data_IF_538234729168
#
_entry.id   IF_538234729168
#
_cell.length_a   1.000
_cell.length_b   1.000
_cell.length_c   1.000
_cell.angle_alpha   90.00
_cell.angle_beta   90.00
_cell.angle_gamma   90.00
#
_symmetry.space_group_name_H-M   'P 1'
#
loop_
_entity.id
_entity.type
_entity.pdbx_description
1 polymer ?
#
# COMPACT_ATOMS: atom_id res chain seq x y z
N UNK A 1 4.67 -20.20 -8.78
CA UNK A 1 4.11 -19.04 -9.55
C UNK A 1 2.49 -19.69 -10.10
N UNK A 2 1.42 -19.08 -10.14
CA UNK A 2 0.36 -19.79 -9.98
C UNK A 2 -0.43 -18.26 -9.13
N UNK A 3 -2.21 -18.35 -9.40
CA UNK A 3 -3.37 -17.46 -9.13
C UNK A 3 -3.88 -17.93 -8.44
N UNK A 4 -4.27 -16.94 -6.81
CA UNK A 4 -5.31 -17.49 -6.22
C UNK A 4 -6.34 -16.60 -6.12
N UNK A 5 -7.84 -16.77 -6.18
CA UNK A 5 -8.71 -15.73 -5.63
C UNK A 5 -9.31 -16.07 -4.46
N UNK A 6 -10.08 -14.72 -4.10
CA UNK A 6 -10.74 -15.42 -2.50
C UNK A 6 -11.59 -14.00 -2.71
N UNK A 7 -13.08 -14.60 -1.61
CA UNK A 7 -13.69 -13.69 -1.20
C UNK A 7 -14.08 -13.88 -0.07
N UNK A 8 -13.27 -12.98 1.41
CA UNK A 8 -13.56 -13.31 2.64
C UNK A 8 -14.82 -12.49 3.29
N UNK A 9 -15.67 -12.98 3.82
CA UNK A 9 -17.03 -12.29 3.96
C UNK A 9 -16.69 -11.55 5.30
N UNK A 10 -16.14 -12.17 6.63
CA UNK A 10 -15.82 -11.46 7.81
C UNK A 10 -14.70 -11.58 8.51
N UNK A 11 -13.81 -11.65 8.81
CA UNK A 11 -12.90 -11.47 9.73
C UNK A 11 -12.25 -10.19 10.45
N UNK A 12 -11.66 -10.77 11.94
CA UNK A 12 -11.20 -9.44 12.37
C UNK A 12 -9.74 -9.11 12.14
N UNK A 13 -9.11 -9.41 11.56
CA UNK A 13 -8.11 -9.72 11.13
C UNK A 13 -7.39 -10.75 10.19
N UNK A 14 -6.99 -10.09 8.94
CA UNK A 14 -6.26 -10.68 7.79
C UNK A 14 -4.76 -10.47 7.63
N UNK A 15 -4.14 -11.75 7.58
CA UNK A 15 -2.70 -12.18 7.29
C UNK A 15 -2.40 -12.48 5.93
N UNK A 16 -1.93 -11.45 4.68
CA UNK A 16 -1.47 -12.40 3.28
C UNK A 16 -0.27 -11.88 3.23
N UNK A 17 0.41 -13.44 2.91
CA UNK A 17 1.89 -13.57 2.40
C UNK A 17 1.62 -14.30 1.27
N UNK A 18 2.76 -13.55 0.33
CA UNK A 18 2.83 -13.85 -0.89
C UNK A 18 4.47 -13.84 -1.23
N UNK A 19 4.86 -15.13 -1.69
CA UNK A 19 6.66 -15.47 -1.91
C UNK A 19 6.20 -15.76 -3.23
N UNK A 20 7.07 -15.55 -4.11
CA UNK A 20 7.52 -15.64 -5.39
C UNK A 20 6.72 -14.80 -6.34
N UNK A 21 6.42 -15.78 -7.60
CA UNK A 21 5.76 -14.67 -8.65
C UNK A 21 4.76 -14.88 -8.61
N UNK A 22 3.71 -15.78 -8.36
CA UNK A 22 2.08 -15.77 -7.91
C UNK A 22 1.11 -14.31 -7.98
N UNK A 23 0.08 -14.50 -8.37
CA UNK A 23 -0.78 -13.68 -8.31
C UNK A 23 -1.69 -14.10 -6.82
N UNK A 24 -2.30 -12.69 -6.38
CA UNK A 24 -3.29 -13.07 -5.09
C UNK A 24 -4.43 -11.52 -5.64
N UNK A 25 -5.76 -12.00 -5.90
CA UNK A 25 -6.61 -11.33 -5.67
C UNK A 25 -7.61 -11.12 -5.25
N UNK A 26 -8.16 -10.86 -4.47
CA UNK A 26 -9.58 -10.89 -3.12
C UNK A 26 -10.49 -9.66 -3.16
N UNK A 27 -11.79 -9.93 -2.51
CA UNK A 27 -12.84 -8.96 -2.16
C UNK A 27 -12.61 -8.83 -0.20
N UNK A 28 -12.66 -8.19 0.42
CA UNK A 28 -12.40 -8.60 1.59
C UNK A 28 -13.88 -7.16 2.20
N UNK A 29 -14.53 -7.49 3.06
CA UNK A 29 -15.54 -6.46 3.91
C UNK A 29 -15.03 -6.70 5.30
N UNK A 30 -15.23 -5.58 5.49
CA UNK A 30 -15.37 -5.14 7.49
C UNK A 30 -14.27 -6.56 8.24
N UNK A 31 -13.16 -6.01 7.75
CA UNK A 31 -12.20 -6.29 8.85
C UNK A 31 -11.50 -4.70 9.43
N UNK A 32 -10.89 -5.42 10.99
CA UNK A 32 -10.39 -4.56 11.39
C UNK A 32 -8.66 -4.26 11.29
N UNK A 33 -7.95 -5.17 11.18
CA UNK A 33 -6.55 -5.19 10.16
C UNK A 33 -6.24 -6.30 9.51
N UNK A 34 -5.87 -5.82 8.51
CA UNK A 34 -5.53 -6.10 7.19
C UNK A 34 -3.60 -6.26 7.02
N UNK A 35 -3.00 -7.25 7.20
CA UNK A 35 -1.58 -7.24 7.05
C UNK A 35 -1.42 -8.12 5.45
N UNK A 36 -0.24 -7.34 4.47
CA UNK A 36 -0.01 -7.79 3.76
C UNK A 36 1.36 -7.76 3.55
N UNK A 37 2.36 -8.68 3.05
CA UNK A 37 4.04 -8.93 2.75
C UNK A 37 3.66 -10.12 1.46
N UNK A 38 4.36 -9.10 0.31
CA UNK A 38 4.70 -9.73 -0.79
C UNK A 38 6.45 -9.80 -0.92
N UNK A 39 6.89 -10.80 -1.28
CA UNK A 39 8.38 -10.62 -1.59
C UNK A 39 8.59 -11.62 -2.80
N UNK A 40 9.10 -11.39 -3.32
CA UNK A 40 9.25 -11.59 -5.00
C UNK A 40 8.74 -10.66 -6.35
N UNK A 41 8.07 -11.12 -6.97
CA UNK A 41 7.65 -10.67 -8.43
C UNK A 41 6.10 -10.89 -8.62
N UNK A 42 5.58 -11.68 -7.48
CA UNK A 42 3.78 -11.49 -7.73
C UNK A 42 3.35 -10.18 -7.87
N UNK A 43 1.96 -10.28 -7.75
CA UNK A 43 0.94 -8.68 -7.37
C UNK A 43 -0.13 -9.06 -6.65
N UNK A 44 -0.18 -8.42 -5.63
CA UNK A 44 -1.39 -8.38 -4.92
C UNK A 44 -2.41 -7.30 -5.18
N UNK A 45 -4.03 -7.97 -5.70
CA UNK A 45 -4.99 -6.91 -5.87
C UNK A 45 -5.91 -7.02 -4.97
N UNK A 46 -6.48 -6.35 -4.35
CA UNK A 46 -7.46 -6.14 -3.41
C UNK A 46 -8.37 -5.22 -3.34
N UNK A 47 -9.94 -5.57 -3.33
CA UNK A 47 -11.02 -4.75 -2.96
C UNK A 47 -11.47 -4.59 -1.76
N UNK A 48 -11.45 -3.37 -0.97
CA UNK A 48 -11.52 -3.77 0.43
C UNK A 48 -12.48 -2.27 0.58
N UNK A 49 -13.86 -3.26 1.64
CA UNK A 49 -15.10 -2.54 1.74
C UNK A 49 -14.53 -1.14 2.57
N UNK A 50 -14.46 -1.88 3.75
CA UNK A 50 -13.96 -0.68 4.69
C UNK A 50 -13.08 -1.74 5.64
N UNK A 51 -11.83 -0.78 5.78
CA UNK A 51 -11.24 -1.63 7.43
C UNK A 51 -10.72 -0.79 8.23
N UNK A 52 -9.91 -0.53 9.36
CA UNK A 52 -9.58 0.26 10.18
C UNK A 52 -7.99 0.72 10.08
N UNK A 53 -6.94 -0.69 9.74
CA UNK A 53 -5.50 -0.25 9.85
C UNK A 53 -5.34 -1.27 8.30
N UNK A 54 -4.47 -1.13 7.67
CA UNK A 54 -3.78 -1.49 6.28
C UNK A 54 -2.23 -1.22 6.52
N UNK A 55 -1.84 -2.61 6.61
CA UNK A 55 -0.26 -2.60 6.63
C UNK A 55 0.08 -3.77 5.48
N UNK A 56 1.08 -3.13 4.67
CA UNK A 56 1.78 -3.58 3.38
C UNK A 56 2.67 -3.70 3.39
N UNK A 57 3.68 -4.85 3.35
CA UNK A 57 5.49 -4.92 3.61
C UNK A 57 5.64 -5.66 2.28
N UNK A 58 6.34 -4.65 1.21
CA UNK A 58 6.92 -5.53 0.13
C UNK A 58 8.51 -5.50 -0.50
N UNK A 59 8.86 -6.19 -0.80
CA UNK A 59 10.05 -6.50 -0.85
C UNK A 59 10.54 -7.42 -2.39
N UNK A 60 10.62 -7.18 -3.49
CA UNK A 60 11.66 -7.30 -4.57
C UNK A 60 11.05 -6.33 -5.65
N UNK A 61 10.44 -6.55 -6.99
CA UNK A 61 9.87 -6.00 -7.95
C UNK A 61 7.90 -6.00 -7.95
N UNK A 62 7.54 -6.61 -7.69
CA UNK A 62 5.99 -7.04 -7.44
C UNK A 62 5.13 -5.49 -7.01
N UNK A 63 3.57 -6.08 -7.65
CA UNK A 63 2.87 -4.89 -6.99
C UNK A 63 1.77 -5.07 -6.09
N UNK A 64 1.43 -3.88 -5.22
CA UNK A 64 0.71 -4.25 -4.45
C UNK A 64 -0.67 -3.22 -4.96
N UNK A 65 -2.05 -3.39 -5.55
CA UNK A 65 -3.40 -2.73 -5.76
C UNK A 65 -4.53 -2.92 -5.18
N UNK A 66 -4.76 -1.54 -4.10
CA UNK A 66 -5.48 -1.71 -2.84
C UNK A 66 -6.92 -0.27 -3.40
N UNK A 67 -7.99 -0.98 -3.23
CA UNK A 67 -8.94 -0.18 -3.85
C UNK A 67 -10.36 -0.32 -2.43
N UNK A 68 -10.69 0.88 -2.23
CA UNK A 68 -11.58 0.63 -0.84
C UNK A 68 -11.66 2.18 0.12
N UNK A 69 -12.03 1.58 1.21
CA UNK A 69 -11.41 2.82 2.57
C UNK A 69 -10.36 2.09 3.78
N UNK A 70 -10.25 2.70 4.32
CA UNK A 70 -9.15 2.66 5.48
C UNK A 70 -8.99 3.86 6.15
N UNK A 71 -9.02 3.64 7.81
CA UNK A 71 -8.86 4.46 8.99
C UNK A 71 -7.39 4.83 8.98
N UNK A 72 -6.12 4.11 8.57
CA UNK A 72 -5.01 3.94 8.78
C UNK A 72 -4.17 2.92 7.96
N UNK A 73 -3.33 3.39 6.79
CA UNK A 73 -2.57 2.76 6.13
C UNK A 73 -1.35 2.85 6.12
N UNK A 74 -0.49 2.17 6.49
CA UNK A 74 1.04 2.07 6.82
C UNK A 74 1.75 0.98 5.61
N UNK A 75 2.43 1.82 4.48
CA UNK A 75 3.11 0.54 3.42
C UNK A 75 4.47 0.87 3.69
N UNK A 76 5.34 -0.12 3.05
CA UNK A 76 6.46 0.08 3.18
C UNK A 76 7.19 -0.81 2.37
N UNK A 77 8.02 -0.21 1.68
CA UNK A 77 8.64 -0.78 0.18
C UNK A 77 9.90 -0.94 0.56
N UNK A 78 10.84 -2.27 -0.46
CA UNK A 78 12.34 -1.85 -0.34
C UNK A 78 12.20 -2.64 -1.94
N UNK A 79 13.02 -2.33 -2.73
CA UNK A 79 13.38 -3.24 -3.48
C UNK A 79 12.69 -1.88 -4.90
N UNK A 80 12.26 -2.56 -6.23
CA UNK A 80 11.48 -1.26 -6.80
C UNK A 80 9.95 -1.33 -7.28
N UNK A 81 9.66 -2.22 -6.31
CA UNK A 81 8.02 -3.07 -6.73
C UNK A 81 7.05 -1.30 -6.82
N UNK A 82 6.07 -1.72 -6.93
CA UNK A 82 5.05 -0.34 -7.01
C UNK A 82 3.60 -0.48 -5.92
N UNK A 83 2.99 0.37 -5.27
CA UNK A 83 1.92 0.37 -4.68
C UNK A 83 1.11 1.03 -5.38
N UNK A 84 -0.17 1.26 -5.89
CA UNK A 84 -1.24 1.07 -6.75
C UNK A 84 -2.58 1.86 -5.45
N UNK A 85 -2.66 2.41 -4.75
CA UNK A 85 -3.81 2.66 -4.06
C UNK A 85 -4.65 3.82 -4.07
N UNK A 86 -4.31 4.18 -5.68
CA UNK A 86 -5.11 5.65 -5.63
C UNK A 86 -6.71 5.43 -5.77
N UNK A 87 -7.05 4.61 -5.70
CA UNK A 87 -8.66 3.73 -5.26
C UNK A 87 -9.11 4.07 -3.91
N UNK A 88 -7.95 3.82 -3.00
CA UNK A 88 -7.83 3.12 -1.62
C UNK A 88 -7.81 4.99 -0.74
N UNK A 89 -9.44 4.90 -0.24
CA UNK A 89 -9.46 6.25 0.30
C UNK A 89 -8.66 6.27 1.69
N UNK A 90 -8.20 6.88 2.36
CA UNK A 90 -7.23 6.94 4.04
C UNK A 90 -7.33 7.62 4.41
N UNK A 91 -7.71 8.16 6.40
CA UNK A 91 -7.69 9.18 6.64
C UNK A 91 -5.85 9.37 7.28
N UNK A 92 -4.93 8.24 7.76
CA UNK A 92 -4.07 8.51 7.87
C UNK A 92 -2.96 7.76 7.26
N UNK A 93 -1.95 7.99 6.13
CA UNK A 93 -1.31 7.17 5.70
C UNK A 93 0.52 7.41 6.16
N UNK A 94 0.87 6.48 6.17
CA UNK A 94 2.54 6.13 6.91
C UNK A 94 3.19 5.27 5.67
N UNK A 95 4.02 6.07 4.94
CA UNK A 95 4.80 6.02 3.63
C UNK A 95 6.34 5.52 4.19
N UNK A 96 6.63 4.31 3.73
CA UNK A 96 8.46 4.58 4.09
C UNK A 96 8.64 3.31 2.52
N UNK A 97 9.54 4.00 2.22
CA UNK A 97 10.15 3.40 0.37
C UNK A 97 11.75 3.62 0.23
N UNK A 98 12.75 2.28 0.70
CA UNK A 98 13.95 2.38 0.12
C UNK A 98 13.87 2.03 -1.23
N UNK A 99 14.81 2.00 -1.93
CA UNK A 99 15.30 1.80 -3.61
C UNK A 99 14.37 2.67 -4.58
N UNK A 100 14.14 1.97 -5.43
CA UNK A 100 13.85 2.73 -6.96
C UNK A 100 11.80 2.25 -7.27
N UNK A 101 11.29 1.99 -5.74
CA UNK A 101 10.13 2.05 -6.38
C UNK A 101 9.04 2.93 -6.14
N UNK A 102 7.69 3.08 -6.57
CA UNK A 102 6.61 4.38 -6.60
C UNK A 102 5.69 3.54 -5.86
N UNK A 103 4.81 4.65 -5.66
CA UNK A 103 3.07 4.02 -5.30
C UNK A 103 2.38 5.77 -5.68
N UNK A 104 1.38 5.45 -5.32
CA UNK A 104 -0.25 6.38 -5.07
C UNK A 104 -1.37 5.75 -4.12
N UNK A 105 -1.51 7.11 -3.52
CA UNK A 105 -2.43 6.73 -2.47
C UNK A 105 -3.47 7.98 -2.04
N UNK A 106 -4.54 8.00 -2.02
CA UNK A 106 -5.62 8.83 -1.71
C UNK A 106 -5.52 9.32 0.00
N UNK A 107 -5.69 10.30 0.09
CA UNK A 107 -5.20 10.37 1.90
C UNK A 107 -5.74 11.98 2.11
N UNK A 108 -7.07 11.58 3.22
CA UNK A 108 -7.61 12.70 3.53
C UNK A 108 -7.19 13.72 4.47
N UNK A 109 -6.64 12.88 5.77
CA UNK A 109 -6.00 14.22 6.99
C UNK A 109 -4.60 14.13 7.18
N UNK A 110 -3.86 13.09 7.21
CA UNK A 110 -2.24 13.44 7.47
C UNK A 110 -1.69 12.10 7.03
N UNK A 111 -0.24 12.58 6.36
CA UNK A 111 0.42 11.89 5.69
C UNK A 111 1.89 12.07 6.31
N UNK A 112 2.42 10.79 6.26
CA UNK A 112 3.82 10.91 6.88
C UNK A 112 4.24 10.23 5.66
N UNK A 113 5.51 10.57 5.44
CA UNK A 113 6.03 10.44 4.33
C UNK A 113 8.07 10.00 4.73
N UNK A 114 8.64 8.92 4.47
CA UNK A 114 9.92 8.41 4.50
C UNK A 114 10.36 7.79 3.17
N UNK A 115 10.98 8.62 2.05
CA UNK A 115 11.62 8.02 0.86
C UNK A 115 13.19 8.44 0.51
N UNK A 116 13.77 7.35 0.52
CA UNK A 116 15.05 7.31 0.36
C UNK A 116 14.90 5.94 -1.28
N UNK A 117 16.63 6.56 -1.82
CA UNK A 117 16.86 5.76 -2.69
C UNK A 117 16.48 6.82 -4.29
N UNK A 118 15.82 6.21 -5.15
CA UNK A 118 15.16 6.90 -6.41
C UNK A 118 13.55 6.15 -6.28
N UNK A 119 12.51 6.37 -5.36
CA UNK A 119 11.52 6.11 -4.48
C UNK A 119 10.62 7.51 -5.19
N UNK A 120 9.38 7.14 -5.83
CA UNK A 120 8.50 8.26 -6.32
C UNK A 120 7.59 7.74 -5.34
N UNK A 121 6.47 8.92 -4.56
CA UNK A 121 5.21 8.52 -4.60
C UNK A 121 4.42 9.69 -4.76
N UNK A 122 2.55 9.14 -5.20
CA UNK A 122 2.23 10.41 -5.17
C UNK A 122 0.68 10.16 -4.03
N UNK A 123 0.30 11.60 -3.41
CA UNK A 123 -0.10 11.53 -2.66
C UNK A 123 -1.99 12.31 -3.24
N UNK A 124 -2.84 11.47 -3.42
CA UNK A 124 -4.54 12.46 -3.76
C UNK A 124 -4.60 12.60 -3.01
N UNK A 125 -5.33 14.17 -2.85
CA UNK A 125 -6.39 14.52 -1.73
C UNK A 125 -5.56 15.76 -0.92
N UNK A 126 -6.29 16.05 0.22
CA UNK A 126 -5.96 17.24 0.89
C UNK A 126 -5.41 17.34 2.23
N UNK A 127 -4.74 16.07 2.32
CA UNK A 127 -3.91 15.61 3.52
C UNK A 127 -3.14 16.55 4.09
N UNK A 128 -2.69 16.58 5.49
CA UNK A 128 -1.69 17.53 5.96
C UNK A 128 -0.26 16.44 6.09
N UNK A 129 0.64 17.30 5.72
CA UNK A 129 1.93 16.50 6.06
C UNK A 129 2.14 16.58 7.21
N UNK A 130 2.78 15.25 8.01
CA UNK A 130 2.89 15.26 8.93
C UNK A 130 4.59 15.39 9.32
N UNK A 131 4.92 14.07 9.41
CA UNK A 131 6.44 13.87 8.77
C UNK A 131 7.38 13.76 7.45
N UNK A 132 8.01 14.63 7.34
CA UNK A 132 8.48 14.21 5.74
C UNK A 132 10.21 14.19 5.35
N UNK A 133 10.54 13.15 4.94
CA UNK A 133 11.78 13.25 5.20
C UNK A 133 12.13 12.24 3.49
N UNK A 134 12.76 13.17 2.49
CA UNK A 134 13.00 12.63 0.83
C UNK A 134 14.75 12.77 0.79
N UNK A 135 14.63 11.59 0.07
CA UNK A 135 15.91 11.46 -0.24
C UNK A 135 16.37 12.29 -1.14
N UNK A 136 17.49 12.71 -1.68
CA UNK A 136 18.22 13.15 -2.72
C UNK A 136 17.58 13.23 -4.35
N UNK A 137 17.45 11.70 -4.97
CA UNK A 137 17.05 11.35 -5.87
C UNK A 137 15.55 10.71 -5.86
N UNK A 138 14.75 10.89 -4.57
CA UNK A 138 13.17 10.77 -4.62
C UNK A 138 12.41 11.65 -4.84
N UNK A 139 10.93 11.50 -5.14
CA UNK A 139 10.20 12.41 -5.68
C UNK A 139 8.91 12.55 -4.69
N UNK A 140 8.29 12.95 -4.42
CA UNK A 140 7.09 13.37 -3.63
C UNK A 140 6.04 14.43 -3.95
N UNK A 141 5.10 14.15 -4.54
CA UNK A 141 3.70 15.25 -4.56
C UNK A 141 2.93 14.98 -4.51
N UNK A 142 2.19 16.05 -4.27
CA UNK A 142 0.54 16.20 -3.74
C UNK A 142 -0.11 16.46 -4.57
N UNK A 143 -1.09 16.21 -5.00
CA UNK A 143 -2.51 16.38 -5.91
C UNK A 143 -3.72 16.42 -5.40
N UNK A 144 -4.71 17.57 -5.45
CA UNK A 144 -5.41 17.55 -4.48
C UNK A 144 -6.56 17.30 -5.49
#
# INVERSE_FOLDING_TARGET
>A
SGSINFIDTKAEQLDIVVNGSGDLRGSIFAHKDIRMNLKGSGNITLSIDETKTIRANMKGSGGIKLTGKASNTILRSSGSGMFDCQSLTTDHADIKMSGSGGGRLSVTKKISVNLSGSAGFTCHGKAKIGSYKIGRSSSFSMQP
#
